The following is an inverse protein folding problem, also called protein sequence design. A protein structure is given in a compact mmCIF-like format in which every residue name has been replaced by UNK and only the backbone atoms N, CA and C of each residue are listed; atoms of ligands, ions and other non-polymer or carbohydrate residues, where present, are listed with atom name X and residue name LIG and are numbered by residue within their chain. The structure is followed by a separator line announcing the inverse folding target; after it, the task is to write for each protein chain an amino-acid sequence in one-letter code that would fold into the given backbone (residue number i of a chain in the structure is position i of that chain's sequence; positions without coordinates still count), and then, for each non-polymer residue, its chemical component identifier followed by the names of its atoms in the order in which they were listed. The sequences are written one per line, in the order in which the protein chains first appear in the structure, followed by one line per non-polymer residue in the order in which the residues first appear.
data_IF_835949784617
#
_entry.id   IF_835949784617
#
_cell.length_a   1.000
_cell.length_b   1.000
_cell.length_c   1.000
_cell.angle_alpha   90.00
_cell.angle_beta   90.00
_cell.angle_gamma   90.00
#
_symmetry.space_group_name_H-M   'P 1'
#
loop_
_entity.id
_entity.type
_entity.pdbx_description
1 polymer ?
#
# COMPACT_ATOMS: atom_id res chain seq x y z
N UNK A 1 13.32 3.69 18.88
CA UNK A 1 12.22 4.56 18.35
C UNK A 1 11.30 4.48 17.47
N UNK A 2 9.83 4.15 17.44
CA UNK A 2 8.96 4.05 16.24
C UNK A 2 7.73 4.99 17.10
N UNK A 3 7.69 5.90 16.10
CA UNK A 3 6.43 6.75 15.91
C UNK A 3 5.73 6.27 14.72
N UNK A 4 4.64 7.33 15.48
CA UNK A 4 3.51 6.63 14.33
C UNK A 4 3.38 7.42 13.39
N UNK A 5 2.85 6.29 11.75
CA UNK A 5 3.10 7.13 10.94
C UNK A 5 1.32 7.46 10.11
N UNK A 6 1.75 8.42 9.27
CA UNK A 6 -0.11 9.06 8.65
C UNK A 6 -0.16 8.74 7.76
N UNK A 7 -1.31 8.10 7.77
CA UNK A 7 -1.81 7.27 6.09
C UNK A 7 -3.07 7.93 5.57
N UNK A 8 -3.58 7.26 4.76
CA UNK A 8 -4.47 8.05 3.64
C UNK A 8 -5.16 6.52 3.29
N UNK A 9 -6.57 6.23 3.67
CA UNK A 9 -7.08 5.01 3.95
C UNK A 9 -8.45 4.97 2.94
N UNK A 10 -9.12 3.95 2.45
CA UNK A 10 -10.36 4.09 1.86
C UNK A 10 -11.45 3.32 2.57
N UNK A 11 -12.73 3.48 2.88
CA UNK A 11 -13.76 3.36 3.81
C UNK A 11 -13.79 1.67 3.50
N UNK A 12 -13.83 1.22 4.80
CA UNK A 12 -13.90 -0.25 4.70
C UNK A 12 -12.42 -0.88 4.99
N UNK A 13 -11.00 -0.42 5.01
CA UNK A 13 -10.23 -0.45 5.12
C UNK A 13 -9.10 -0.50 6.99
N UNK A 14 -8.57 -0.81 6.74
CA UNK A 14 -8.10 -0.76 8.76
C UNK A 14 -6.93 -0.49 8.32
N UNK A 15 -7.03 0.82 9.34
CA UNK A 15 -5.30 0.91 9.77
C UNK A 15 -4.51 0.71 11.34
N UNK A 16 -3.53 0.31 11.19
CA UNK A 16 -2.61 -0.14 12.10
C UNK A 16 -1.27 1.37 12.34
N UNK A 17 -1.22 1.74 13.50
CA UNK A 17 -0.32 2.54 14.19
C UNK A 17 0.74 1.79 15.26
N UNK A 18 2.07 1.92 14.67
CA UNK A 18 2.54 1.57 15.70
C UNK A 18 3.30 2.52 16.66
N UNK A 19 3.76 2.39 17.65
CA UNK A 19 4.43 3.43 18.38
C UNK A 19 4.76 2.71 19.35
N UNK A 20 6.45 3.12 19.43
CA UNK A 20 7.54 2.48 20.67
C UNK A 20 8.97 3.58 21.20
N UNK A 21 9.20 3.87 22.39
CA UNK A 21 10.15 4.29 22.91
C UNK A 21 10.65 3.33 24.02
N UNK A 22 12.05 3.78 24.15
CA UNK A 22 12.88 2.90 25.33
C UNK A 22 12.90 4.30 26.21
N UNK A 23 12.88 3.54 27.67
CA UNK A 23 13.70 4.48 28.75
C UNK A 23 13.91 4.28 29.94
N UNK A 24 14.45 4.38 30.52
CA UNK A 24 14.83 4.12 32.50
C UNK A 24 13.82 5.10 33.47
N UNK A 25 12.82 4.44 33.63
CA UNK A 25 12.27 3.05 34.02
C UNK A 25 11.77 3.35 32.50
N UNK A 26 11.23 1.89 31.69
CA UNK A 26 10.57 1.91 30.63
C UNK A 26 9.16 2.61 30.68
N UNK A 27 8.72 3.63 29.50
CA UNK A 27 7.75 4.26 29.69
C UNK A 27 6.49 3.52 29.28
N UNK A 28 5.05 3.55 29.67
CA UNK A 28 4.24 3.00 29.65
C UNK A 28 3.84 3.78 28.56
N UNK A 29 2.64 3.33 27.37
CA UNK A 29 2.43 3.66 25.99
C UNK A 29 1.13 3.33 26.20
N UNK A 30 0.48 4.55 25.97
CA UNK A 30 -1.41 4.86 25.77
C UNK A 30 -1.18 5.65 24.36
N UNK A 31 -3.09 5.68 24.38
CA UNK A 31 -3.13 5.98 22.82
C UNK A 31 -4.79 7.42 23.23
N UNK A 32 -4.68 8.17 22.52
CA UNK A 32 -5.63 8.83 22.47
C UNK A 32 -6.38 9.04 21.12
N UNK A 33 -7.36 9.66 20.64
CA UNK A 33 -7.90 10.08 19.55
C UNK A 33 -9.05 10.92 19.54
N UNK A 34 -8.23 12.08 18.87
CA UNK A 34 -9.34 13.34 18.57
C UNK A 34 -9.05 13.75 20.53
N UNK A 35 -8.01 13.58 21.35
CA UNK A 35 -7.62 14.25 22.36
C UNK A 35 -8.68 13.45 23.47
N UNK A 36 -9.41 12.59 23.03
CA UNK A 36 -10.11 11.13 24.02
C UNK A 36 -9.88 10.57 24.27
N UNK A 37 -9.78 9.61 25.32
CA UNK A 37 -9.59 8.30 25.42
C UNK A 37 -9.96 7.51 24.57
N UNK A 38 -9.10 6.14 24.23
CA UNK A 38 -10.30 5.26 22.63
C UNK A 38 -11.64 5.08 23.01
N UNK A 39 -11.91 4.52 24.30
CA UNK A 39 -12.72 3.77 24.97
C UNK A 39 -14.27 5.40 24.17
N UNK A 40 -13.71 6.33 24.34
CA UNK A 40 -15.16 7.06 24.43
C UNK A 40 -14.88 7.89 22.63
N UNK A 41 -14.18 7.12 21.92
CA UNK A 41 -14.18 7.82 20.74
C UNK A 41 -15.20 8.03 19.63
N UNK A 42 -16.40 6.37 19.65
CA UNK A 42 -16.96 5.62 18.70
C UNK A 42 -16.87 5.03 18.05
N UNK A 43 -15.19 5.05 17.28
CA UNK A 43 -14.41 4.32 16.34
C UNK A 43 -15.18 2.96 16.79
N UNK A 44 -16.28 2.14 16.40
CA UNK A 44 -16.52 0.51 16.24
C UNK A 44 -14.93 0.07 15.98
N UNK A 45 -14.80 -1.12 17.11
CA UNK A 45 -13.71 -2.19 17.16
C UNK A 45 -12.44 -1.96 17.13
N UNK A 46 -11.98 -0.49 17.59
CA UNK A 46 -10.73 0.22 18.23
C UNK A 46 -9.86 -0.95 18.83
N UNK A 47 -8.95 -1.30 18.71
CA UNK A 47 -8.38 -1.74 19.45
C UNK A 47 -6.87 -1.37 20.05
N UNK A 48 -6.38 -1.48 21.31
CA UNK A 48 -5.13 -1.29 21.55
C UNK A 48 -4.22 -2.33 21.94
N UNK A 49 -3.04 -2.69 21.28
CA UNK A 49 -2.55 -4.38 21.38
C UNK A 49 -0.72 -3.96 21.41
N UNK A 50 -0.34 -5.27 21.74
CA UNK A 50 0.92 -5.50 22.15
C UNK A 50 1.43 -4.54 23.76
N UNK A 51 0.86 -4.13 24.14
CA UNK A 51 0.61 -3.17 25.73
C UNK A 51 0.79 -2.13 25.32
N UNK A 52 0.29 -1.80 24.42
CA UNK A 52 0.12 0.06 23.95
C UNK A 52 0.70 0.29 22.73
N UNK A 53 1.68 -0.75 22.62
CA UNK A 53 2.49 -0.12 21.04
C UNK A 53 1.70 -0.56 19.84
N UNK A 54 0.42 -0.64 19.62
CA UNK A 54 -0.33 -0.96 18.32
C UNK A 54 -1.92 0.03 18.64
N UNK A 55 -1.98 0.41 17.77
CA UNK A 55 -3.87 1.19 17.64
C UNK A 55 -4.23 0.67 16.25
N UNK A 56 -4.57 -0.27 17.01
CA UNK A 56 -5.80 -1.09 15.26
C UNK A 56 -7.17 -0.28 15.36
N UNK A 57 -7.25 -0.05 14.29
CA UNK A 57 -8.59 0.57 13.88
C UNK A 57 -9.30 0.17 12.29
N UNK A 58 -10.15 -0.70 12.56
CA UNK A 58 -10.62 -1.22 11.85
C UNK A 58 -12.02 -0.95 10.72
N UNK A 59 -12.20 -1.42 9.41
CA UNK A 59 -13.68 -0.54 8.85
C UNK A 59 -13.65 0.61 8.68
N UNK A 60 -12.86 1.35 8.59
CA UNK A 60 -12.89 3.18 8.94
C UNK A 60 -14.17 3.60 8.06
N UNK A 61 -14.30 4.86 8.26
CA UNK A 61 -15.86 5.17 7.42
C UNK A 61 -15.51 6.59 7.14
N UNK A 62 -15.59 7.31 6.16
CA UNK A 62 -15.57 8.73 5.69
C UNK A 62 -15.01 9.27 6.84
N UNK A 63 -15.83 9.44 8.13
CA UNK A 63 -16.40 10.28 8.86
C UNK A 63 -15.30 10.13 10.09
N UNK A 64 -14.64 8.80 9.80
CA UNK A 64 -13.20 8.54 10.78
C UNK A 64 -12.04 9.19 10.54
N UNK A 65 -11.83 10.16 9.74
CA UNK A 65 -11.36 10.92 9.50
C UNK A 65 -10.88 11.49 11.01
N UNK A 66 -9.37 11.30 11.83
CA UNK A 66 -9.04 11.11 13.43
C UNK A 66 -7.82 11.46 13.13
N UNK A 67 -7.35 12.05 14.27
CA UNK A 67 -5.58 12.40 14.98
C UNK A 67 -5.74 11.70 15.78
N UNK A 68 -4.90 10.04 15.57
CA UNK A 68 -4.42 9.42 17.15
C UNK A 68 -3.08 9.74 17.90
N UNK A 69 -3.20 10.26 18.93
CA UNK A 69 -1.67 10.51 19.21
C UNK A 69 -1.35 9.66 20.48
N UNK A 70 -0.10 8.61 20.43
CA UNK A 70 0.55 8.12 21.17
C UNK A 70 0.97 8.47 22.49
N UNK A 71 1.41 8.60 23.22
CA UNK A 71 1.41 9.29 24.56
C UNK A 71 2.57 8.11 25.38
N UNK A 72 4.03 8.25 25.59
CA UNK A 72 4.88 7.48 26.15
C UNK A 72 4.86 8.24 27.31
N UNK A 73 5.16 7.33 28.88
CA UNK A 73 5.36 8.39 30.03
C UNK A 73 6.23 7.14 30.79
N UNK A 74 7.21 7.84 31.75
CA UNK A 74 7.55 7.13 32.96
C UNK A 74 7.76 8.17 33.86
N UNK A 75 8.03 8.12 35.12
CA UNK A 75 8.26 9.61 36.58
C UNK A 75 9.14 10.49 36.04
N UNK A 76 9.87 10.26 34.74
CA UNK A 76 10.92 11.15 34.44
C UNK A 76 10.68 12.61 33.19
N UNK A 77 8.98 12.05 32.75
CA UNK A 77 8.86 12.79 31.19
C UNK A 77 7.88 11.95 30.68
N UNK A 78 7.67 12.75 29.63
CA UNK A 78 6.42 12.36 28.40
C UNK A 78 6.66 12.79 27.50
N UNK A 79 6.34 11.69 26.59
CA UNK A 79 6.42 12.33 24.92
C UNK A 79 5.07 11.46 24.47
N UNK A 80 5.08 12.86 22.74
CA UNK A 80 4.17 12.82 22.58
C UNK A 80 4.23 12.39 20.79
N UNK A 81 3.64 11.37 20.04
CA UNK A 81 3.63 11.25 18.71
C UNK A 81 1.98 11.40 18.36
N UNK A 82 2.04 12.13 17.07
CA UNK A 82 0.56 12.41 16.25
C UNK A 82 1.12 11.35 15.30
N UNK A 83 0.17 11.09 14.60
CA UNK A 83 -0.36 10.36 13.33
C UNK A 83 -1.69 10.72 12.81
N UNK A 84 -2.30 11.32 11.44
CA UNK A 84 -3.69 11.52 10.64
C UNK A 84 -3.77 10.53 9.67
N UNK A 85 -4.99 9.76 10.29
CA UNK A 85 -5.55 9.03 9.79
C UNK A 85 -7.22 9.40 8.71
N UNK A 86 -6.54 9.38 7.73
CA UNK A 86 -7.59 10.27 6.58
C UNK A 86 -8.19 9.14 6.19
N UNK A 87 -9.65 8.88 6.09
CA UNK A 87 -10.39 8.00 5.54
C UNK A 87 -11.25 8.64 4.21
N UNK A 88 -10.70 8.71 2.92
CA UNK A 88 -10.97 9.40 1.61
C UNK A 88 -11.67 8.04 0.31
N UNK A 89 -11.98 8.52 -0.43
CA UNK A 89 -12.97 8.18 -2.13
C UNK A 89 -11.50 8.94 -2.56
N UNK A 90 -10.58 7.94 -3.00
CA UNK A 90 -9.97 8.47 -4.45
C UNK A 90 -10.44 7.94 -5.49
N UNK A 91 -10.62 8.21 -6.91
CA UNK A 91 -10.37 7.41 -7.87
C UNK A 91 -9.36 6.12 -8.23
N UNK A 92 -9.18 5.54 -8.55
CA UNK A 92 -7.98 4.65 -9.29
C UNK A 92 -7.09 5.46 -10.51
N UNK A 93 -6.05 5.65 -10.69
CA UNK A 93 -5.52 6.25 -11.48
C UNK A 93 -3.84 5.67 -11.50
N UNK A 94 -3.29 4.87 -12.41
CA UNK A 94 -2.36 4.65 -13.05
C UNK A 94 -1.26 5.68 -13.40
N UNK A 95 -0.14 5.74 -12.44
CA UNK A 95 1.18 6.59 -12.80
C UNK A 95 2.05 6.70 -13.68
N UNK A 96 2.00 5.13 -14.09
CA UNK A 96 3.30 4.92 -15.22
C UNK A 96 2.80 5.61 -16.74
N UNK A 97 3.73 6.20 -17.96
CA UNK A 97 3.55 6.63 -18.62
C UNK A 97 2.84 5.87 -19.72
N UNK A 98 1.65 6.51 -20.42
CA UNK A 98 1.05 5.59 -21.31
C UNK A 98 1.66 5.29 -22.26
N UNK A 99 1.66 3.97 -22.92
CA UNK A 99 2.17 3.40 -24.01
C UNK A 99 3.96 3.32 -24.01
N UNK A 100 4.42 2.95 -22.73
CA UNK A 100 6.01 3.11 -22.32
C UNK A 100 6.83 1.75 -23.42
N UNK A 101 7.58 1.61 -23.89
CA UNK A 101 8.30 0.82 -25.37
C UNK A 101 9.63 0.80 -24.13
N UNK A 102 9.49 -0.87 -23.50
CA UNK A 102 10.45 -1.55 -23.54
C UNK A 102 11.35 -2.74 -24.12
N UNK A 103 12.44 -2.33 -24.26
CA UNK A 103 13.04 -3.39 -25.03
C UNK A 103 14.44 -4.18 -24.37
N UNK A 104 14.00 -5.79 -24.41
CA UNK A 104 14.68 -6.24 -23.86
C UNK A 104 15.45 -7.21 -24.70
N UNK A 105 16.86 -7.70 -23.83
CA UNK A 105 17.47 -9.11 -24.64
C UNK A 105 17.08 -10.42 -24.40
N UNK A 106 16.82 -11.18 -25.46
CA UNK A 106 16.24 -12.60 -25.53
C UNK A 106 17.18 -13.21 -24.06
N UNK A 107 16.53 -14.00 -23.33
CA UNK A 107 17.08 -14.53 -22.15
C UNK A 107 17.65 -13.55 -21.20
N UNK A 108 17.14 -12.03 -21.43
CA UNK A 108 16.91 -11.24 -20.34
C UNK A 108 15.93 -11.65 -19.64
N UNK A 109 16.06 -10.52 -18.79
CA UNK A 109 14.34 -10.25 -17.47
C UNK A 109 14.06 -8.67 -17.48
N UNK A 110 12.32 -8.62 -18.14
CA UNK A 110 11.94 -7.75 -18.37
C UNK A 110 11.35 -7.06 -16.86
N UNK A 111 11.40 -5.81 -16.86
CA UNK A 111 11.01 -5.16 -16.13
C UNK A 111 9.77 -4.13 -16.60
N UNK A 112 8.32 -4.34 -16.45
CA UNK A 112 7.48 -3.70 -16.65
C UNK A 112 6.37 -2.76 -15.79
N UNK A 113 6.92 -1.49 -15.97
CA UNK A 113 6.28 -0.68 -14.70
C UNK A 113 4.78 -0.52 -14.45
N UNK A 114 4.33 -0.30 -13.30
CA UNK A 114 2.81 -0.28 -13.54
C UNK A 114 2.48 0.25 -11.86
N UNK A 115 2.51 1.09 -11.30
CA UNK A 115 1.93 2.08 -10.43
C UNK A 115 0.74 2.78 -10.30
N UNK A 116 0.23 2.64 -9.68
CA UNK A 116 -1.47 3.20 -8.94
C UNK A 116 -1.07 3.52 -7.84
N UNK A 117 -2.03 4.64 -8.22
CA UNK A 117 -3.10 5.06 -6.72
C UNK A 117 -4.47 5.51 -6.77
N UNK A 118 -4.94 5.23 -5.74
CA UNK A 118 -6.67 4.98 -5.29
C UNK A 118 -6.64 4.76 -3.61
N UNK A 119 -7.88 5.28 -3.27
CA UNK A 119 -8.54 5.07 -2.09
C UNK A 119 -9.96 4.27 -1.87
N UNK A 120 -10.30 3.17 -1.33
CA UNK A 120 -9.16 2.05 -1.33
C UNK A 120 -7.92 1.75 -1.79
N UNK A 121 -6.87 1.03 -1.27
CA UNK A 121 -5.85 0.60 -2.31
C UNK A 121 -6.12 -0.44 -3.33
N UNK A 122 -5.55 0.49 -4.41
CA UNK A 122 -6.19 -0.70 -6.08
C UNK A 122 -5.03 -1.94 -5.45
N UNK A 123 -6.09 -2.57 -6.41
CA UNK A 123 -5.43 -3.89 -6.67
C UNK A 123 -4.63 -4.16 -7.81
N UNK A 124 -3.44 -4.39 -8.09
CA UNK A 124 -3.37 -4.72 -9.77
C UNK A 124 -3.08 -6.36 -10.12
N UNK A 125 -3.62 -6.21 -11.93
CA UNK A 125 -3.27 -7.49 -12.34
C UNK A 125 -2.68 -7.38 -13.40
N UNK A 126 -2.23 -7.85 -14.45
CA UNK A 126 -1.34 -8.02 -15.49
C UNK A 126 -2.24 -8.94 -16.41
N UNK A 127 -2.49 -8.40 -17.62
CA UNK A 127 -2.36 -9.63 -18.40
C UNK A 127 -1.46 -9.20 -19.94
N UNK A 128 -1.10 -10.71 -20.09
CA UNK A 128 -0.40 -11.04 -21.55
C UNK A 128 -1.21 -10.37 -22.44
N UNK A 129 0.10 -10.42 -24.11
CA UNK A 129 -0.79 -9.70 -25.20
C UNK A 129 -2.19 -10.79 -25.72
N UNK A 130 -1.62 -12.11 -24.68
CA UNK A 130 -3.02 -12.88 -25.33
C UNK A 130 -4.71 -12.46 -24.54
N UNK A 131 -4.74 -11.38 -23.87
CA UNK A 131 -5.85 -11.01 -22.48
C UNK A 131 -5.75 -12.14 -21.37
N UNK A 132 -4.49 -12.83 -21.22
CA UNK A 132 -4.16 -14.06 -20.13
C UNK A 132 -3.77 -14.04 -18.95
N UNK A 133 -4.33 -13.57 -17.52
CA UNK A 133 -3.07 -13.57 -16.67
C UNK A 133 -2.09 -13.72 -16.06
N UNK A 134 -1.14 -12.52 -16.44
CA UNK A 134 0.99 -12.97 -16.45
C UNK A 134 0.90 -13.74 -15.70
N UNK A 135 0.65 -14.20 -14.03
CA UNK A 135 0.93 -14.42 -13.03
C UNK A 135 0.76 -16.01 -13.47
N UNK A 136 0.49 -16.66 -14.52
CA UNK A 136 0.19 -18.18 -14.90
C UNK A 136 1.99 -18.84 -15.21
N UNK A 137 2.44 -17.79 -15.48
CA UNK A 137 3.79 -18.48 -15.61
C UNK A 137 4.53 -18.37 -14.22
N UNK A 138 5.30 -19.31 -13.68
CA UNK A 138 6.80 -19.31 -13.22
C UNK A 138 7.79 -18.56 -13.12
N UNK A 139 8.00 -17.74 -14.42
CA UNK A 139 9.39 -16.66 -14.65
C UNK A 139 8.35 -15.39 -14.47
N UNK A 140 7.03 -15.48 -14.07
CA UNK A 140 6.49 -13.46 -13.63
C UNK A 140 6.16 -13.92 -12.11
N UNK A 141 6.61 -12.21 -11.81
CA UNK A 141 5.99 -11.88 -10.48
C UNK A 141 6.00 -10.73 -10.38
N UNK A 142 4.62 -10.12 -9.39
CA UNK A 142 4.07 -8.88 -9.44
C UNK A 142 5.02 -8.14 -7.71
N UNK A 143 5.63 -7.29 -8.29
CA UNK A 143 6.00 -6.70 -6.64
C UNK A 143 4.77 -5.56 -6.06
N UNK A 144 5.02 -5.31 -4.87
CA UNK A 144 4.12 -4.92 -3.51
C UNK A 144 3.63 -3.01 -4.84
N UNK A 145 4.48 -2.75 -5.37
CA UNK A 145 4.60 -0.91 -5.60
C UNK A 145 3.76 -1.67 -7.11
N UNK A 146 3.42 -3.11 -7.83
CA UNK A 146 2.56 -3.24 -9.08
C UNK A 146 3.64 -4.20 -10.54
N UNK A 147 4.83 -3.50 -10.24
CA UNK A 147 5.27 -3.67 -11.52
C UNK A 147 5.78 -4.93 -11.69
N UNK A 148 5.43 -5.78 -12.64
CA UNK A 148 5.94 -7.24 -13.09
C UNK A 148 7.19 -7.50 -14.08
N UNK A 149 7.53 -8.25 -12.99
CA UNK A 149 8.58 -8.94 -13.36
C UNK A 149 8.98 -10.34 -14.49
N UNK A 150 9.73 -9.92 -15.76
CA UNK A 150 8.86 -11.45 -16.39
C UNK A 150 10.72 -11.91 -16.95
N UNK A 151 11.11 -13.21 -16.34
CA UNK A 151 12.52 -13.56 -16.41
C UNK A 151 12.11 -14.41 -17.70
N UNK A 152 13.73 -14.60 -17.82
CA UNK A 152 14.46 -16.02 -19.20
C UNK A 152 13.20 -15.21 -20.23
N UNK A 153 12.83 -13.94 -20.74
CA UNK A 153 12.15 -13.23 -21.84
C UNK A 153 12.55 -14.10 -23.49
N UNK A 154 11.82 -15.10 -24.08
CA UNK A 154 11.87 -15.01 -25.53
C UNK A 154 10.92 -14.28 -26.18
N UNK A 155 11.25 -14.52 -27.56
CA UNK A 155 10.77 -13.94 -28.90
C UNK A 155 9.01 -13.86 -28.72
N UNK A 156 8.63 -14.88 -28.00
CA UNK A 156 6.82 -14.91 -28.07
C UNK A 156 6.55 -14.43 -26.90
N UNK A 157 7.23 -13.51 -26.43
CA UNK A 157 6.67 -12.90 -24.94
C UNK A 157 6.37 -11.38 -25.53
N UNK A 158 7.01 -11.01 -26.84
CA UNK A 158 6.89 -10.06 -27.29
C UNK A 158 5.07 -9.26 -27.39
N UNK A 159 4.80 -8.11 -27.11
CA UNK A 159 3.52 -7.73 -27.19
C UNK A 159 3.44 -6.76 -26.17
N UNK A 160 1.91 -6.54 -26.49
CA UNK A 160 1.77 -4.91 -25.52
C UNK A 160 1.05 -5.82 -24.76
N UNK A 161 1.53 -5.64 -23.34
CA UNK A 161 1.10 -6.39 -21.95
C UNK A 161 0.26 -5.13 -20.98
N UNK A 162 -1.19 -5.54 -20.50
CA UNK A 162 -2.10 -4.60 -20.22
C UNK A 162 -1.71 -4.18 -18.37
N UNK A 163 -1.19 -3.45 -17.74
CA UNK A 163 -1.36 -3.34 -16.27
C UNK A 163 -2.99 -2.97 -16.19
N UNK A 164 -4.10 -3.54 -15.57
CA UNK A 164 -5.05 -3.26 -14.97
C UNK A 164 -4.89 -3.02 -13.51
N UNK A 165 -5.54 -1.35 -12.90
CA UNK A 165 -5.78 -1.30 -11.51
C UNK A 165 -7.25 -1.26 -11.29
N UNK A 166 -7.35 -1.82 -10.45
CA UNK A 166 -9.07 -1.38 -9.73
C UNK A 166 -9.05 -1.63 -8.29
N UNK A 167 -10.17 -1.16 -7.40
CA UNK A 167 -10.66 -1.17 -6.29
C UNK A 167 -12.37 -1.33 -6.53
N UNK A 168 -12.79 -1.28 -5.51
CA UNK A 168 -13.97 -1.53 -5.43
C UNK A 168 -15.19 0.08 -5.64
N UNK A 169 -14.59 0.90 -6.23
CA UNK A 169 -15.26 2.19 -6.67
C UNK A 169 -15.00 2.73 -8.04
N UNK A 170 -13.66 1.83 -8.66
CA UNK A 170 -12.92 2.69 -10.19
C UNK A 170 -12.21 1.39 -10.52
N UNK A 171 -11.79 1.43 -11.93
CA UNK A 171 -10.66 1.21 -12.25
C UNK A 171 -9.72 2.07 -13.52
N UNK A 172 -8.36 1.65 -13.41
CA UNK A 172 -7.69 1.81 -14.62
C UNK A 172 -6.68 1.04 -15.03
N UNK A 173 -6.50 1.47 -16.59
CA UNK A 173 -5.65 0.92 -17.35
C UNK A 173 -4.49 1.41 -18.05
N UNK A 174 -3.64 0.40 -18.52
CA UNK A 174 -2.42 1.57 -18.87
C UNK A 174 -1.65 0.13 -19.83
N UNK A 175 -1.47 0.90 -20.71
CA UNK A 175 -0.13 -0.67 -22.23
C UNK A 175 1.26 -0.28 -21.92
N UNK A 176 2.08 -1.40 -21.79
CA UNK A 176 2.81 -1.42 -21.78
C UNK A 176 4.02 -2.33 -22.63
N UNK A 177 4.29 -1.69 -23.58
CA UNK A 177 4.69 -2.66 -25.35
C UNK A 177 6.01 -3.33 -24.53
N UNK A 178 6.45 -5.20 -24.89
CA UNK A 178 7.38 -5.33 -24.43
C UNK A 178 7.70 -5.52 -25.83
N UNK A 179 9.33 -5.19 -26.80
CA UNK A 179 10.02 -5.56 -27.62
C UNK A 179 10.88 -6.76 -27.01
N UNK A 180 11.28 -7.62 -27.81
CA UNK A 180 12.28 -8.55 -27.24
C UNK A 180 13.58 -8.46 -28.64
N UNK A 181 15.28 -8.04 -28.29
CA UNK A 181 15.73 -8.18 -29.26
C UNK A 181 16.41 -9.38 -29.09
N UNK A 182 17.03 -9.84 -30.34
CA UNK A 182 17.60 -11.28 -30.39
C UNK A 182 19.10 -10.65 -29.98
N UNK A 183 19.39 -11.73 -29.56
CA UNK A 183 20.73 -12.05 -28.69
C UNK A 183 22.02 -12.13 -30.13
N UNK A 184 23.00 -11.25 -30.33
CA UNK A 184 24.24 -11.00 -31.52
C UNK A 184 25.17 -12.35 -31.27
#
# INVERSE_FOLDING_TARGET
EQQPQSGVYGPGESARLDCGVGGLPPPSISWRINGLPVEGTGVTGTQVVHGGGSLLLPQLQPNHSLVAQCEAQNPHGRLLANAFVLVLELPVQILSPPQELLEVLENGTALLPCRAFGTPTPTIEWLTPRQEPALLDERSFVFTNGSLRLSAVGRGDAGSYTCRAGNRHSNDSALVVLHVRGAL
#
